data_IF_620111912612
#
_entry.id   IF_620111912612
#
_cell.length_a   1.000
_cell.length_b   1.000
_cell.length_c   1.000
_cell.angle_alpha   90.00
_cell.angle_beta   90.00
_cell.angle_gamma   90.00
#
_symmetry.space_group_name_H-M   'P 1'
#
loop_
_entity.id
_entity.type
_entity.pdbx_description
1 polymer ?
#
# COMPACT_ATOMS: atom_id res chain seq x y z
N UNK A 1 14.70 -3.46 -35.35
CA UNK A 1 15.08 -3.46 -33.92
C UNK A 1 13.98 -4.59 -33.62
N UNK A 2 14.22 -6.00 -33.42
CA UNK A 2 13.00 -6.85 -32.87
C UNK A 2 12.57 -6.81 -31.68
N UNK A 3 11.59 -6.38 -31.22
CA UNK A 3 11.47 -5.91 -29.77
C UNK A 3 11.02 -6.82 -29.32
N UNK A 4 11.75 -7.66 -28.58
CA UNK A 4 11.41 -8.69 -27.31
C UNK A 4 9.91 -8.26 -26.74
N UNK A 5 8.99 -9.88 -27.20
CA UNK A 5 7.95 -9.19 -26.79
C UNK A 5 7.04 -10.10 -25.32
N UNK A 6 7.68 -10.59 -25.05
CA UNK A 6 7.71 -11.35 -23.57
C UNK A 6 7.85 -10.66 -22.32
N UNK A 7 7.09 -10.92 -21.82
CA UNK A 7 7.53 -9.72 -20.24
C UNK A 7 8.67 -11.10 -19.61
N UNK A 8 9.56 -10.46 -19.13
CA UNK A 8 10.08 -11.52 -17.99
C UNK A 8 9.35 -11.72 -17.11
N UNK A 9 10.07 -12.86 -16.40
CA UNK A 9 9.32 -13.48 -14.79
C UNK A 9 10.20 -12.16 -13.81
N UNK A 10 8.67 -12.06 -13.08
CA UNK A 10 9.47 -11.08 -12.66
C UNK A 10 9.97 -11.40 -10.45
N UNK A 11 10.77 -11.32 -9.89
CA UNK A 11 11.46 -11.35 -8.59
C UNK A 11 10.59 -10.32 -8.08
N UNK A 12 10.59 -10.94 -6.66
CA UNK A 12 10.77 -10.41 -5.21
C UNK A 12 11.97 -10.19 -4.37
N UNK A 13 12.09 -8.96 -3.55
CA UNK A 13 12.96 -8.71 -2.81
C UNK A 13 12.70 -7.61 -1.84
N UNK A 14 12.80 -8.23 -0.61
CA UNK A 14 12.09 -7.65 0.69
C UNK A 14 13.13 -6.41 0.79
N UNK A 15 11.90 -4.68 0.53
CA UNK A 15 12.27 -3.83 0.56
C UNK A 15 11.68 -3.39 2.33
N UNK A 16 10.73 -3.14 2.81
CA UNK A 16 10.50 -2.19 3.62
C UNK A 16 9.16 -3.02 4.39
N UNK A 17 9.23 -2.56 5.98
CA UNK A 17 7.83 -2.93 6.60
C UNK A 17 7.36 -1.92 6.91
N UNK A 18 5.90 -1.22 6.42
CA UNK A 18 4.75 -0.68 6.85
C UNK A 18 3.93 -0.81 8.18
N UNK A 19 4.27 0.14 9.46
CA UNK A 19 2.88 0.16 10.40
C UNK A 19 2.34 1.18 10.56
N UNK A 20 1.19 0.97 10.15
CA UNK A 20 0.44 2.19 10.64
C UNK A 20 -0.93 2.24 11.79
N UNK A 21 -1.05 3.50 11.88
CA UNK A 21 -2.40 3.80 12.69
C UNK A 21 -3.62 4.14 12.17
N UNK A 22 -4.51 3.62 12.53
CA UNK A 22 -5.52 4.73 11.82
C UNK A 22 -6.13 5.23 12.74
N UNK A 23 -7.15 6.28 12.56
CA UNK A 23 -8.21 7.12 13.02
C UNK A 23 -8.99 6.56 12.90
N UNK A 24 -10.40 7.36 13.52
CA UNK A 24 -11.73 6.86 13.77
C UNK A 24 -12.20 6.94 12.27
N UNK A 25 -12.41 5.69 11.82
CA UNK A 25 -13.14 5.54 10.72
C UNK A 25 -14.49 6.53 9.72
N UNK A 26 -14.65 6.30 8.87
CA UNK A 26 -15.87 7.69 8.23
C UNK A 26 -16.52 6.18 7.31
N UNK A 27 -17.71 5.93 7.82
CA UNK A 27 -18.63 4.80 7.42
C UNK A 27 -19.56 5.72 6.49
N UNK A 28 -19.27 5.04 5.24
CA UNK A 28 -20.34 5.81 4.04
C UNK A 28 -21.69 4.88 4.17
N UNK A 29 -21.21 3.33 4.26
CA UNK A 29 -22.26 2.55 4.79
C UNK A 29 -22.54 1.88 3.03
N UNK A 30 -23.96 1.64 2.84
CA UNK A 30 -24.25 0.61 1.66
C UNK A 30 -24.57 1.20 0.86
N UNK A 31 -24.03 0.71 -0.59
CA UNK A 31 -24.19 1.76 -1.70
C UNK A 31 -25.19 0.83 -2.71
N UNK A 32 -25.90 1.61 -3.46
CA UNK A 32 -26.88 1.44 -4.42
C UNK A 32 -26.14 0.49 -5.38
N UNK A 33 -24.67 0.52 -5.68
CA UNK A 33 -24.17 -0.75 -6.78
C UNK A 33 -23.90 -1.86 -5.74
N UNK A 34 -23.96 -2.59 -4.55
CA UNK A 34 -24.18 -3.12 -4.00
C UNK A 34 -22.63 -3.01 -2.80
N UNK A 35 -22.05 -3.75 -1.94
CA UNK A 35 -21.52 -3.45 -0.72
C UNK A 35 -21.61 -2.13 -0.10
N UNK A 36 -20.31 -2.31 0.67
CA UNK A 36 -20.63 -1.15 1.73
C UNK A 36 -18.89 -0.21 1.45
N UNK A 37 -19.10 1.30 1.79
CA UNK A 37 -17.66 1.50 1.68
C UNK A 37 -17.70 2.90 2.85
N UNK A 38 -16.19 2.45 3.54
CA UNK A 38 -15.41 3.64 4.19
C UNK A 38 -14.34 3.69 4.14
N UNK A 39 -14.06 4.78 4.63
CA UNK A 39 -12.44 5.48 4.34
C UNK A 39 -12.18 5.32 6.14
N UNK A 40 -11.04 5.24 6.14
CA UNK A 40 -9.85 4.92 7.53
C UNK A 40 -8.60 5.68 7.27
N UNK A 41 -8.68 7.01 7.98
CA UNK A 41 -7.66 7.97 7.44
C UNK A 41 -6.60 7.30 8.78
N UNK A 42 -5.42 7.91 7.91
CA UNK A 42 -4.15 7.16 8.73
C UNK A 42 -3.75 8.45 9.88
N UNK A 43 -3.59 7.75 11.41
CA UNK A 43 -3.61 8.81 12.12
C UNK A 43 -1.37 8.50 11.72
N UNK A 44 -0.95 8.27 12.11
CA UNK A 44 0.22 8.12 12.00
C UNK A 44 0.84 6.41 11.63
N UNK A 45 2.30 5.98 11.76
CA UNK A 45 2.86 4.81 11.23
C UNK A 45 4.45 5.41 10.86
N UNK A 46 5.24 4.43 10.53
CA UNK A 46 6.49 4.03 10.03
C UNK A 46 6.49 3.17 9.04
N UNK A 47 7.40 3.97 8.19
CA UNK A 47 8.11 2.55 7.04
C UNK A 47 9.41 2.44 7.85
N UNK A 48 10.56 1.58 7.13
CA UNK A 48 11.32 1.02 7.81
C UNK A 48 12.19 0.14 6.56
N UNK A 49 13.46 0.27 6.41
CA UNK A 49 14.20 -1.17 5.18
C UNK A 49 14.73 -0.05 4.31
N UNK A 50 15.48 -0.93 3.40
CA UNK A 50 16.56 -0.45 2.66
C UNK A 50 17.21 0.78 2.82
N UNK A 51 17.41 0.95 4.17
CA UNK A 51 18.16 2.68 4.47
C UNK A 51 16.97 3.81 4.38
N UNK A 52 15.72 3.26 4.45
CA UNK A 52 14.56 4.33 4.58
C UNK A 52 14.36 4.32 5.93
N UNK A 53 14.08 5.23 6.25
CA UNK A 53 13.48 5.30 7.75
C UNK A 53 12.50 7.03 7.96
N UNK A 54 11.44 6.65 7.68
CA UNK A 54 10.39 7.60 7.06
C UNK A 54 9.05 7.78 8.23
N UNK A 55 8.67 8.35 8.49
CA UNK A 55 7.26 8.46 9.21
C UNK A 55 6.47 8.78 8.58
N UNK A 56 4.97 8.53 8.89
CA UNK A 56 3.62 8.32 7.91
C UNK A 56 2.92 9.57 8.80
N UNK A 57 2.89 10.72 7.66
CA UNK A 57 2.33 12.33 8.28
C UNK A 57 0.71 12.16 7.61
N UNK A 58 0.36 11.25 6.81
CA UNK A 58 -1.12 11.16 6.87
C UNK A 58 -1.51 10.52 5.52
N UNK A 59 -2.67 10.76 5.32
CA UNK A 59 -3.29 9.65 4.11
C UNK A 59 -4.43 8.24 4.79
N UNK A 60 -4.85 7.80 4.01
CA UNK A 60 -6.03 6.98 4.02
C UNK A 60 -5.94 5.53 3.05
N UNK A 61 -6.73 4.71 3.85
CA UNK A 61 -7.31 3.57 3.18
C UNK A 61 -9.03 3.62 2.61
N UNK A 62 -9.11 4.20 1.64
CA UNK A 62 -10.66 4.19 1.15
C UNK A 62 -11.04 2.15 0.91
N UNK A 63 -12.03 1.79 1.45
CA UNK A 63 -12.41 0.74 1.56
C UNK A 63 -13.67 0.71 1.10
N UNK A 64 -13.70 -0.41 -0.17
CA UNK A 64 -15.15 -1.09 -0.46
C UNK A 64 -15.42 -2.62 -0.14
N UNK A 65 -15.94 -3.24 0.57
CA UNK A 65 -16.58 -4.50 0.96
C UNK A 65 -17.85 -4.80 0.10
N UNK A 66 -17.30 -5.77 -0.72
CA UNK A 66 -18.32 -6.27 -2.02
C UNK A 66 -18.90 -7.74 -0.95
N UNK A 67 -20.09 -8.01 -1.74
CA UNK A 67 -21.12 -8.57 -1.20
C UNK A 67 -20.41 -10.50 -1.32
N UNK A 68 -19.30 -10.23 -1.89
CA UNK A 68 -18.79 -12.27 -2.15
C UNK A 68 -17.45 -11.85 -0.75
N UNK A 69 -17.17 -11.28 0.13
CA UNK A 69 -16.56 -10.81 1.22
C UNK A 69 -14.87 -10.51 1.29
N UNK A 70 -15.10 -10.21 -0.35
CA UNK A 70 -14.02 -9.12 -0.63
C UNK A 70 -13.89 -8.20 -0.26
N UNK A 71 -13.13 -7.36 0.50
CA UNK A 71 -12.88 -5.92 0.28
C UNK A 71 -11.66 -5.42 -0.77
N UNK A 72 -11.96 -4.86 -1.94
CA UNK A 72 -10.96 -3.24 -2.19
C UNK A 72 -10.66 -2.45 -1.72
N UNK A 73 -9.22 -2.19 -1.57
CA UNK A 73 -8.69 -1.24 -0.80
C UNK A 73 -7.98 -0.17 -1.90
N UNK A 74 -7.75 1.01 -1.55
CA UNK A 74 -7.28 2.07 -2.20
C UNK A 74 -6.62 2.54 -1.62
N UNK A 75 -5.48 2.69 -1.09
CA UNK A 75 -4.31 3.06 -0.10
C UNK A 75 -3.33 4.25 -0.66
N UNK A 76 -3.22 5.26 0.13
CA UNK A 76 -2.59 6.47 0.06
C UNK A 76 -1.97 7.23 1.10
N UNK A 77 -0.34 6.90 1.51
CA UNK A 77 0.18 7.61 3.03
C UNK A 77 1.48 8.50 2.40
N UNK A 78 1.03 9.53 2.88
CA UNK A 78 2.05 10.20 2.54
C UNK A 78 3.47 9.86 3.73
N UNK A 79 4.53 10.27 3.49
CA UNK A 79 5.94 9.74 4.29
C UNK A 79 6.73 10.93 4.23
N UNK A 80 7.56 10.91 5.44
CA UNK A 80 8.52 11.87 5.40
C UNK A 80 10.01 11.48 6.29
N UNK A 81 11.15 11.93 4.71
CA UNK A 81 11.97 11.61 5.54
C UNK A 81 12.93 12.38 4.83
N UNK A 82 14.02 12.44 5.89
CA UNK A 82 15.40 13.82 5.64
C UNK A 82 14.58 14.59 5.33
N UNK A 83 13.42 15.04 6.01
CA UNK A 83 12.90 16.56 5.87
C UNK A 83 12.41 16.85 4.39
N UNK A 84 12.25 15.90 3.38
CA UNK A 84 11.19 15.94 2.40
C UNK A 84 9.95 14.65 2.71
N UNK A 85 9.21 14.79 1.54
CA UNK A 85 7.87 13.94 1.34
C UNK A 85 8.08 13.40 0.12
N UNK A 86 7.76 12.19 0.43
CA UNK A 86 6.58 11.27 -1.26
C UNK A 86 5.47 10.48 -0.69
N UNK A 87 5.10 10.13 -1.63
CA UNK A 87 3.20 9.52 -1.54
C UNK A 87 3.62 8.02 -1.55
N UNK A 88 3.18 7.11 -1.10
CA UNK A 88 3.21 5.83 -1.34
C UNK A 88 1.65 5.22 -1.51
N UNK A 89 1.56 4.83 -2.71
CA UNK A 89 -0.16 4.57 -2.94
C UNK A 89 -0.28 3.05 -3.90
N UNK A 90 -1.55 3.09 -3.87
CA UNK A 90 -2.18 1.75 -4.81
C UNK A 90 -3.23 1.22 -4.54
N UNK A 91 -3.34 0.06 -5.00
CA UNK A 91 -4.82 -0.77 -4.80
C UNK A 91 -4.17 -2.22 -4.27
N UNK A 92 -5.28 -2.98 -3.86
CA UNK A 92 -5.70 -3.93 -3.78
C UNK A 92 -6.67 -4.79 -2.57
N UNK A 93 -6.62 -6.04 -2.18
CA UNK A 93 -7.68 -6.28 -1.59
C UNK A 93 -7.59 -7.35 -0.36
N UNK A 94 -8.34 -6.77 0.48
CA UNK A 94 -8.22 -7.34 2.23
C UNK A 94 -9.01 -8.74 1.66
N UNK A 95 -8.51 -9.81 2.07
CA UNK A 95 -9.71 -10.98 2.05
C UNK A 95 -9.52 -11.81 3.67
N UNK A 96 -11.14 -12.02 4.14
CA UNK A 96 -10.72 -12.95 5.64
C UNK A 96 -11.54 -14.20 5.41
N UNK A 97 -11.35 -14.68 4.27
CA UNK A 97 -11.64 -15.95 4.14
C UNK A 97 -10.84 -16.80 3.29
N UNK A 98 -10.51 -18.17 2.79
CA UNK A 98 -9.91 -18.82 2.03
C UNK A 98 -8.21 -19.20 2.26
N UNK A 99 -7.55 -19.74 1.46
CA UNK A 99 -5.97 -19.73 2.04
C UNK A 99 -5.29 -18.92 2.20
N UNK A 100 -5.45 -17.52 1.85
CA UNK A 100 -4.87 -16.44 1.94
C UNK A 100 -5.75 -15.42 2.89
N UNK A 101 -5.82 -15.02 3.71
CA UNK A 101 -6.38 -13.72 4.82
C UNK A 101 -5.77 -12.80 5.37
N UNK A 102 -6.14 -11.64 4.96
CA UNK A 102 -4.90 -10.33 5.18
C UNK A 102 -5.29 -9.51 4.11
N UNK A 103 -4.35 -8.38 4.27
CA UNK A 103 -4.20 -6.98 2.83
C UNK A 103 -3.41 -7.64 1.95
N UNK A 104 -3.41 -7.70 0.74
CA UNK A 104 -2.67 -7.49 -0.27
C UNK A 104 -2.76 -6.22 -1.22
N UNK A 105 -1.71 -5.25 -1.36
CA UNK A 105 -1.62 -4.63 -2.65
C UNK A 105 -0.41 -3.91 -3.36
N UNK A 106 -0.91 -3.65 -4.49
CA UNK A 106 1.01 -3.20 -5.02
C UNK A 106 0.71 -1.47 -4.55
N UNK A 107 1.92 -1.21 -4.81
CA UNK A 107 2.11 0.39 -4.55
C UNK A 107 3.32 0.92 -5.16
N UNK A 108 2.83 1.94 -5.61
CA UNK A 108 4.32 2.94 -6.19
C UNK A 108 4.43 4.03 -5.24
N UNK A 109 5.38 4.83 -5.75
CA UNK A 109 6.26 6.18 -4.80
C UNK A 109 6.03 7.42 -5.90
N UNK A 110 5.50 8.07 -5.16
CA UNK A 110 5.22 9.72 -6.07
C UNK A 110 6.86 10.52 -4.90
N UNK A 111 7.79 10.73 -5.41
CA UNK A 111 8.67 11.51 -5.23
C UNK A 111 9.29 12.52 -5.94
N UNK A 112 10.05 13.76 -5.15
CA UNK A 112 10.40 14.81 -5.74
C UNK A 112 11.51 14.20 -6.89
N UNK A 113 11.70 14.86 -8.10
CA UNK A 113 12.70 13.91 -9.11
C UNK A 113 14.04 13.66 -8.88
N UNK A 114 14.65 14.98 -8.36
CA UNK A 114 16.21 15.42 -7.78
C UNK A 114 16.20 14.86 -6.26
N UNK A 115 15.31 14.82 -5.47
CA UNK A 115 15.10 14.67 -3.83
C UNK A 115 15.91 13.13 -3.68
N UNK A 116 15.85 13.20 -2.18
CA UNK A 116 16.50 12.14 -1.34
C UNK A 116 15.65 10.62 -1.55
N UNK A 117 14.41 10.89 -1.98
CA UNK A 117 13.51 9.75 -1.91
C UNK A 117 13.34 9.83 -3.48
N UNK A 118 13.34 9.81 -4.81
CA UNK A 118 13.63 10.06 -6.19
C UNK A 118 13.83 8.33 -6.25
N UNK A 119 14.72 7.59 -5.59
CA UNK A 119 15.07 6.14 -5.84
C UNK A 119 13.74 5.18 -5.62
N UNK A 120 12.94 5.73 -4.94
CA UNK A 120 11.53 4.96 -4.80
C UNK A 120 10.66 4.73 -5.72
N UNK A 121 10.62 5.64 -6.91
CA UNK A 121 9.60 6.45 -7.71
C UNK A 121 10.01 5.43 -9.07
N UNK A 122 11.49 4.70 -9.06
CA UNK A 122 12.12 4.27 -10.05
C UNK A 122 11.24 2.49 -10.03
N UNK A 123 10.32 1.70 -8.88
CA UNK A 123 10.34 0.94 -8.76
C UNK A 123 8.73 0.41 -8.51
N UNK A 124 8.37 -0.51 -9.06
CA UNK A 124 6.89 -1.58 -8.15
C UNK A 124 7.03 -2.07 -7.25
N UNK A 125 6.06 -2.22 -6.14
CA UNK A 125 6.14 -2.70 -5.20
C UNK A 125 4.71 -3.99 -4.56
N UNK A 126 5.23 -4.94 -4.65
CA UNK A 126 3.79 -5.46 -3.50
C UNK A 126 3.97 -5.60 -1.56
N UNK A 127 2.71 -5.53 -1.39
CA UNK A 127 2.69 -5.34 -0.42
C UNK A 127 1.45 -6.84 0.12
N UNK A 128 1.76 -7.01 1.47
CA UNK A 128 1.48 -7.89 2.05
C UNK A 128 0.86 -7.71 3.73
N UNK A 129 0.11 -8.01 4.41
CA UNK A 129 0.02 -8.14 5.67
C UNK A 129 -1.26 -9.27 5.88
N UNK A 130 -0.74 -10.49 6.64
CA UNK A 130 -1.67 -11.50 6.50
C UNK A 130 -2.23 -10.79 8.52
N UNK A 131 -3.42 -11.45 8.12
CA UNK A 131 -4.78 -11.26 9.25
C UNK A 131 -3.48 -11.73 10.88
N UNK A 132 -3.97 -10.81 11.52
CA UNK A 132 -3.65 -10.30 12.80
C UNK A 132 -1.58 -9.86 12.77
N UNK A 133 -1.34 -9.93 11.56
CA UNK A 133 0.11 -9.39 11.71
C UNK A 133 0.06 -7.52 11.90
N UNK A 134 1.06 -7.26 12.64
CA UNK A 134 1.10 -5.81 12.74
C UNK A 134 1.48 -4.61 11.76
N UNK A 135 2.16 -5.44 10.66
CA UNK A 135 2.99 -4.64 9.30
C UNK A 135 2.48 -5.12 8.34
N UNK A 136 2.36 -4.28 7.31
CA UNK A 136 2.99 -4.56 6.02
C UNK A 136 4.12 -4.85 5.35
N UNK A 137 4.40 -6.23 5.08
CA UNK A 137 6.00 -6.38 4.31
C UNK A 137 5.69 -5.71 2.76
N UNK A 138 6.58 -5.05 2.66
CA UNK A 138 7.04 -4.54 1.20
C UNK A 138 8.13 -5.26 0.37
N UNK A 139 7.63 -5.92 -0.75
CA UNK A 139 8.68 -6.14 -1.64
C UNK A 139 8.73 -5.24 -2.78
N UNK A 140 10.11 -4.54 -3.27
CA UNK A 140 10.34 -4.64 -4.41
C UNK A 140 9.95 -5.95 -5.35
N UNK A 141 9.87 -5.25 -7.09
CA UNK A 141 9.30 -6.20 -7.92
C UNK A 141 10.66 -5.96 -9.19
N UNK A 142 11.38 -6.78 -9.11
CA UNK A 142 12.83 -6.66 -9.80
C UNK A 142 13.11 -7.90 -11.21
#
# INVERSE_FOLDING_TARGET
MTQETAAPTPGLVAAFTLETAFGPTLDVGKLPIGGERSHWPVSGGRFHGEGLEAQVKGGAETRFARADGVTVVEASYYIEAEGTLARAFGTGYLTTDGEFQGTRLTLLFEAEADGPLAHLAGAAYVAERPAGAAALAIHRIV
#
